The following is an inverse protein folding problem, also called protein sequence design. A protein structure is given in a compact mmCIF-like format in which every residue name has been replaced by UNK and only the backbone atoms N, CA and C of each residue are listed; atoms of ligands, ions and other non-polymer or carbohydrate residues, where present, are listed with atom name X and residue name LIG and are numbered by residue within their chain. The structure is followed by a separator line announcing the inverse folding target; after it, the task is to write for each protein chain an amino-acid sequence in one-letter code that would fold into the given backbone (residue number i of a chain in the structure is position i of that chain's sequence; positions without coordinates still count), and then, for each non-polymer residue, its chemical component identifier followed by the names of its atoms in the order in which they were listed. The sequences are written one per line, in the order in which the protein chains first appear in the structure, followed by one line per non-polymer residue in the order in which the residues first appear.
data_IF_658345358113
#
_entry.id   IF_658345358113
#
_cell.length_a   1.000
_cell.length_b   1.000
_cell.length_c   1.000
_cell.angle_alpha   90.00
_cell.angle_beta   90.00
_cell.angle_gamma   90.00
#
_symmetry.space_group_name_H-M   'P 1'
#
loop_
_entity.id
_entity.type
_entity.pdbx_description
1 polymer ?
#
# COMPACT_ATOMS: atom_id res chain seq x y z
N UNK A 1 -7.43 -6.16 15.29
CA UNK A 1 -6.87 -4.89 14.78
C UNK A 1 -5.58 -5.33 13.63
N UNK A 2 -5.59 -4.98 12.45
CA UNK A 2 -3.88 -5.04 11.88
C UNK A 2 -3.74 -3.50 11.35
N UNK A 3 -2.92 -3.37 11.51
CA UNK A 3 -1.81 -1.94 11.10
C UNK A 3 -0.95 -2.27 10.75
N UNK A 4 -0.24 -1.55 9.28
CA UNK A 4 1.37 -2.16 9.29
C UNK A 4 1.46 -0.56 8.58
N UNK A 5 2.52 0.33 9.59
CA UNK A 5 3.06 1.23 9.07
C UNK A 5 4.02 0.64 8.12
N UNK A 6 4.02 1.49 6.55
CA UNK A 6 4.89 1.17 5.60
C UNK A 6 5.99 2.46 5.10
N UNK A 7 5.49 3.92 4.99
CA UNK A 7 6.46 5.05 5.75
C UNK A 7 6.15 5.99 6.76
N UNK A 8 7.19 6.37 6.77
CA UNK A 8 7.12 7.53 7.57
C UNK A 8 6.74 9.18 6.90
N UNK A 9 7.15 9.21 6.06
CA UNK A 9 7.11 9.98 4.68
C UNK A 9 6.13 10.06 3.80
N UNK A 10 5.74 10.86 2.48
CA UNK A 10 5.42 10.28 1.10
C UNK A 10 6.70 9.73 0.59
N UNK A 11 5.81 8.74 0.08
CA UNK A 11 6.74 7.28 -0.88
C UNK A 11 7.83 7.86 -1.87
N UNK A 12 8.97 7.55 -2.03
CA UNK A 12 10.07 7.59 -3.26
C UNK A 12 9.79 6.27 -4.18
N UNK A 13 10.38 6.16 -5.22
CA UNK A 13 10.03 5.11 -6.12
C UNK A 13 10.66 4.05 -5.37
N UNK A 14 11.66 3.50 -4.74
CA UNK A 14 12.40 2.89 -3.67
C UNK A 14 11.46 2.43 -2.68
N UNK A 15 10.64 2.84 -1.64
CA UNK A 15 9.97 3.13 -0.80
C UNK A 15 8.77 2.01 -1.29
N UNK A 16 8.07 3.05 -3.08
CA UNK A 16 7.10 1.71 -3.74
C UNK A 16 7.37 0.59 -3.78
N UNK A 17 8.59 0.18 -4.09
CA UNK A 17 8.79 -0.86 -4.77
C UNK A 17 9.20 -1.87 -3.30
N UNK A 18 9.35 -1.11 -2.23
CA UNK A 18 9.92 -2.39 -1.01
C UNK A 18 8.50 -2.53 -0.80
N UNK A 19 7.47 -1.66 -0.49
CA UNK A 19 6.17 -1.52 -0.31
C UNK A 19 5.27 -3.21 -0.74
N UNK A 20 5.26 -2.79 -2.47
CA UNK A 20 4.61 -3.86 -3.01
C UNK A 20 5.38 -5.18 -3.24
N UNK A 21 6.47 -5.34 -2.65
CA UNK A 21 7.31 -6.50 -2.67
C UNK A 21 6.79 -6.84 -1.08
N UNK A 22 6.57 -6.34 -0.44
CA UNK A 22 6.07 -6.65 1.16
C UNK A 22 4.47 -7.39 0.92
N UNK A 23 3.80 -6.59 -0.03
CA UNK A 23 2.15 -6.96 0.41
C UNK A 23 2.45 -8.39 -0.69
N UNK A 24 3.61 -8.40 -1.56
CA UNK A 24 3.63 -9.98 -2.05
C UNK A 24 4.31 -10.56 -1.48
N UNK A 25 5.05 -10.70 -0.46
CA UNK A 25 5.64 -11.35 0.72
C UNK A 25 4.20 -12.26 1.41
N UNK A 26 3.79 -11.67 1.57
CA UNK A 26 1.81 -11.62 2.35
C UNK A 26 1.36 -12.62 1.59
N UNK A 27 1.40 -14.03 1.54
CA UNK A 27 0.25 -14.95 0.91
C UNK A 27 -1.19 -14.87 1.25
N UNK A 28 -1.42 -14.47 2.23
CA UNK A 28 -2.68 -14.57 2.87
C UNK A 28 -3.50 -12.85 1.78
N UNK A 29 -2.45 -12.18 2.04
CA UNK A 29 -2.96 -10.56 0.90
C UNK A 29 -3.16 -10.75 -0.40
N UNK A 30 -1.98 -11.83 -0.63
CA UNK A 30 -1.74 -12.17 -2.08
C UNK A 30 -3.29 -12.99 -2.51
N UNK A 31 -3.66 -13.93 -1.71
CA UNK A 31 -4.62 -14.51 -2.00
C UNK A 31 -6.46 -13.86 -2.39
N UNK A 32 -6.38 -12.79 -1.60
CA UNK A 32 -7.25 -11.99 -1.63
C UNK A 32 -7.19 -10.68 -2.61
N UNK A 33 -5.96 -10.41 -3.52
CA UNK A 33 -5.50 -8.87 -4.02
C UNK A 33 -7.05 -9.85 -5.81
N UNK A 34 -7.73 -8.51 -6.35
CA UNK A 34 -8.19 -8.77 -7.54
C UNK A 34 -6.65 -9.04 -7.97
N UNK A 35 -7.10 -9.37 -9.64
CA UNK A 35 -6.17 -9.29 -10.69
C UNK A 35 -5.61 -8.18 -11.06
N UNK A 36 -6.58 -7.44 -10.81
CA UNK A 36 -6.27 -6.04 -11.46
C UNK A 36 -5.18 -6.03 -10.37
N UNK A 37 -5.34 -5.25 -9.21
CA UNK A 37 -4.32 -5.02 -8.07
C UNK A 37 -3.14 -6.02 -8.54
N UNK A 38 -2.95 -7.61 -8.66
CA UNK A 38 -1.99 -8.14 -8.61
C UNK A 38 -0.93 -7.75 -9.96
N UNK A 39 -1.98 -7.31 -11.30
CA UNK A 39 -0.93 -6.58 -12.21
C UNK A 39 -0.83 -5.41 -11.79
N UNK A 40 -0.60 -4.29 -10.98
CA UNK A 40 -0.37 -2.97 -11.16
C UNK A 40 0.96 -3.66 -10.22
N UNK A 41 0.56 -4.57 -9.07
CA UNK A 41 1.76 -4.89 -8.27
C UNK A 41 2.48 -5.52 -9.16
N UNK A 42 2.90 -6.21 -9.88
CA UNK A 42 3.44 -6.65 -10.99
C UNK A 42 4.44 -5.70 -12.15
N UNK A 43 3.21 -4.85 -12.54
CA UNK A 43 4.03 -3.64 -13.06
C UNK A 43 4.93 -2.93 -12.69
N UNK A 44 4.73 -2.50 -11.06
CA UNK A 44 5.43 -1.52 -10.32
C UNK A 44 6.99 -2.59 -10.03
N UNK A 45 6.80 -3.54 -9.73
CA UNK A 45 8.00 -4.37 -9.56
C UNK A 45 9.00 -5.10 -10.62
N UNK A 46 8.46 -4.32 -11.61
CA UNK A 46 8.81 -5.37 -12.98
C UNK A 46 10.25 -4.52 -13.33
N UNK A 47 11.37 -5.18 -13.43
CA UNK A 47 13.04 -4.54 -14.08
C UNK A 47 12.48 -3.92 -15.11
N UNK A 48 13.34 -2.66 -15.29
CA UNK A 48 13.07 -1.67 -16.10
C UNK A 48 14.79 -0.99 -16.87
N UNK A 49 14.63 -1.64 -17.83
CA UNK A 49 15.93 -1.11 -19.18
C UNK A 49 15.78 0.27 -19.10
N UNK A 50 15.23 0.59 -19.31
CA UNK A 50 14.76 2.53 -19.62
C UNK A 50 15.22 3.61 -18.91
N UNK A 51 16.00 4.02 -19.20
CA UNK A 51 17.18 5.54 -18.58
C UNK A 51 16.25 6.14 -17.97
N UNK A 52 14.72 6.45 -17.70
CA UNK A 52 13.96 6.98 -16.66
C UNK A 52 13.13 5.87 -15.88
N UNK A 53 13.38 4.34 -16.06
CA UNK A 53 12.87 3.09 -15.12
C UNK A 53 11.23 3.34 -15.02
N UNK A 54 11.10 4.00 -16.34
CA UNK A 54 9.07 4.25 -16.19
C UNK A 54 8.91 4.32 -14.86
N UNK A 55 9.45 5.56 -14.30
CA UNK A 55 9.08 6.15 -13.04
C UNK A 55 7.49 6.44 -12.86
N UNK A 56 7.54 7.29 -14.24
CA UNK A 56 6.11 7.87 -14.61
C UNK A 56 4.60 6.64 -14.12
N UNK A 57 5.45 6.09 -15.54
CA UNK A 57 4.40 4.88 -15.24
C UNK A 57 4.23 3.90 -13.88
N UNK A 58 5.35 3.57 -13.10
CA UNK A 58 5.17 3.06 -11.52
C UNK A 58 4.49 3.75 -10.83
N UNK A 59 4.27 5.00 -10.60
CA UNK A 59 3.93 6.27 -9.75
C UNK A 59 2.61 6.12 -10.36
N UNK A 60 1.68 6.26 -11.26
CA UNK A 60 0.60 5.99 -11.99
C UNK A 60 -0.39 5.34 -11.10
N UNK A 61 0.34 3.43 -11.43
CA UNK A 61 0.18 2.13 -11.03
C UNK A 61 0.06 2.43 -9.32
N UNK A 62 0.72 2.87 -8.82
CA UNK A 62 0.77 3.12 -7.26
C UNK A 62 -0.22 4.12 -6.62
N UNK A 63 -0.45 5.51 -8.02
CA UNK A 63 -1.47 6.51 -7.10
C UNK A 63 -3.12 5.44 -7.07
N UNK A 64 -3.21 4.63 -8.17
CA UNK A 64 -4.43 3.56 -8.23
C UNK A 64 -4.31 2.65 -7.24
N UNK A 65 -3.18 1.72 -7.12
CA UNK A 65 -3.16 1.09 -5.77
C UNK A 65 -3.82 2.04 -4.63
N UNK A 66 -3.27 2.77 -4.30
CA UNK A 66 -3.45 4.28 -2.88
C UNK A 66 -4.72 4.35 -2.78
N UNK A 67 -5.25 4.53 -3.76
CA UNK A 67 -7.13 4.94 -4.11
C UNK A 67 -7.86 3.72 -4.08
N UNK A 68 -7.58 2.55 -4.67
CA UNK A 68 -8.58 1.64 -5.51
C UNK A 68 -8.38 0.22 -4.46
N UNK A 69 -6.93 0.25 -3.89
CA UNK A 69 -6.73 -1.02 -3.24
C UNK A 69 -7.96 -1.02 -2.21
N UNK A 70 -8.13 -2.35 -2.11
CA UNK A 70 -9.37 -2.83 -0.97
C UNK A 70 -9.14 -4.52 -0.79
N UNK A 71 -9.02 -5.24 0.29
CA UNK A 71 -9.10 -6.66 0.28
C UNK A 71 -10.02 -6.80 1.38
N UNK A 72 -10.84 -7.88 1.34
CA UNK A 72 -11.22 -8.20 2.44
C UNK A 72 -11.24 -9.60 3.26
N UNK A 73 -10.23 -9.30 4.57
CA UNK A 73 -9.44 -10.18 5.52
C UNK A 73 -10.83 -11.22 5.95
N UNK A 74 -10.19 -12.88 6.46
CA UNK A 74 -10.55 -13.85 6.96
C UNK A 74 -12.18 -13.77 7.68
N UNK A 75 -11.99 -12.22 8.39
CA UNK A 75 -12.79 -12.27 9.64
C UNK A 75 -14.20 -11.01 8.60
N UNK A 76 -14.07 -11.01 7.65
CA UNK A 76 -14.67 -10.05 7.08
C UNK A 76 -14.41 -8.20 6.96
N UNK A 77 -13.21 -7.92 7.37
CA UNK A 77 -13.03 -6.86 7.61
C UNK A 77 -11.91 -6.15 6.44
N UNK A 78 -12.47 -5.35 5.75
CA UNK A 78 -12.00 -4.00 4.96
C UNK A 78 -10.78 -3.56 5.06
N UNK A 79 -9.39 -4.25 4.26
CA UNK A 79 -8.24 -3.78 4.64
C UNK A 79 -8.11 -2.58 3.45
N UNK A 80 -7.33 -1.47 3.42
CA UNK A 80 -6.92 -0.53 2.25
C UNK A 80 -5.81 0.20 3.44
N UNK A 81 -5.01 1.39 1.86
CA UNK A 81 -4.28 2.33 2.55
C UNK A 81 -5.05 3.19 3.31
N UNK A 82 -4.62 3.96 4.41
CA UNK A 82 -4.38 4.84 4.96
C UNK A 82 -3.73 5.89 5.05
N UNK A 83 -3.80 7.39 4.88
CA UNK A 83 -2.59 8.13 5.01
C UNK A 83 -3.06 9.53 6.17
N UNK A 84 -1.83 9.06 7.01
CA UNK A 84 -1.87 10.52 8.27
C UNK A 84 -1.47 11.42 7.68
N UNK A 85 -1.96 12.64 7.40
CA UNK A 85 -1.97 13.95 7.17
C UNK A 85 -1.05 14.57 8.00
N UNK A 86 -1.10 14.54 9.57
CA UNK A 86 0.44 15.86 9.96
C UNK A 86 1.57 14.89 9.65
N UNK A 87 1.55 13.67 9.18
CA UNK A 87 2.99 13.20 8.92
C UNK A 87 3.17 12.41 7.87
N UNK A 88 2.41 12.67 7.00
CA UNK A 88 2.40 11.94 5.66
C UNK A 88 2.59 10.75 5.09
N UNK A 89 2.87 9.95 6.58
CA UNK A 89 2.79 8.24 6.91
C UNK A 89 1.65 7.50 6.80
N UNK A 90 2.22 6.55 5.26
CA UNK A 90 1.36 5.62 5.00
C UNK A 90 1.04 4.12 6.01
N UNK A 91 -0.39 3.94 6.05
CA UNK A 91 -0.48 2.93 6.81
C UNK A 91 -1.64 1.71 6.02
N UNK A 92 -1.10 -0.01 6.14
CA UNK A 92 -2.21 -0.53 5.39
C UNK A 92 -2.88 -1.09 6.68
N UNK A 93 -4.52 -1.31 6.61
CA UNK A 93 -4.62 -1.67 7.82
C UNK A 93 -6.63 -1.80 7.85
N UNK A 94 -7.25 -2.19 8.47
CA UNK A 94 -8.52 -1.91 8.55
C UNK A 94 -8.90 -0.36 9.58
N UNK A 95 -9.94 0.19 9.12
CA UNK A 95 -10.37 1.13 9.56
C UNK A 95 -10.19 1.47 11.01
N UNK A 96 -10.87 0.38 11.79
CA UNK A 96 -10.66 0.18 12.88
C UNK A 96 -9.34 0.68 13.82
N UNK A 97 -8.25 -0.06 13.48
CA UNK A 97 -6.81 0.41 13.45
C UNK A 97 -5.95 1.77 12.94
N UNK A 98 -6.57 2.47 11.96
CA UNK A 98 -6.00 3.92 12.17
C UNK A 98 -7.06 4.76 12.57
N UNK A 99 -8.21 4.77 12.79
CA UNK A 99 -8.70 5.63 13.83
C UNK A 99 -8.12 5.42 14.92
N UNK A 100 -7.47 4.19 15.94
CA UNK A 100 -7.03 4.29 16.82
C UNK A 100 -5.74 4.85 17.09
N UNK A 101 -5.09 4.73 15.99
CA UNK A 101 -3.43 5.72 15.79
C UNK A 101 -3.98 7.24 15.70
N UNK A 102 -4.65 7.59 15.07
CA UNK A 102 -4.66 9.02 15.08
C UNK A 102 -5.37 9.33 16.38
N UNK A 103 -6.40 8.76 16.87
CA UNK A 103 -7.01 9.17 18.22
C UNK A 103 -5.63 9.37 19.34
N UNK A 104 -4.66 8.19 19.20
CA UNK A 104 -3.19 8.56 20.05
C UNK A 104 -2.72 9.57 19.88
N UNK A 105 -2.39 9.68 18.60
CA UNK A 105 -1.22 10.75 17.94
C UNK A 105 -1.74 12.07 18.50
N UNK A 106 -3.06 12.32 18.74
CA UNK A 106 -3.76 14.02 19.18
C UNK A 106 -3.60 14.10 20.22
N UNK A 107 -2.85 13.05 21.19
CA UNK A 107 -2.76 13.53 22.71
C UNK A 107 -0.59 13.28 22.90
#
# INVERSE_FOLDING_TARGET
MLIIKLTETKETLDDIERICRHLCEHKDLVALMTPEQSQDISYILRPTFNANHNEDQKRAHWQKLLNEFTVTDKKGNELRFFRDHPTEALYFGNKQGFDTLESISTH
#
